data_IF_741707657363
#
_entry.id   IF_741707657363
#
_cell.length_a   1.000
_cell.length_b   1.000
_cell.length_c   1.000
_cell.angle_alpha   90.00
_cell.angle_beta   90.00
_cell.angle_gamma   90.00
#
_symmetry.space_group_name_H-M   'P 1'
#
loop_
_entity.id
_entity.type
_entity.pdbx_description
1 polymer ?
#
# COMPACT_ATOMS: atom_id res chain seq x y z
N UNK A 1 -24.11 21.39 3.99
CA UNK A 1 -23.30 21.11 3.34
C UNK A 1 -21.85 21.88 4.85
N UNK A 2 -22.12 22.72 5.55
CA UNK A 2 -21.15 22.44 6.68
C UNK A 2 -20.97 21.53 7.36
N UNK A 3 -22.53 20.50 7.81
CA UNK A 3 -22.00 19.36 8.29
C UNK A 3 -20.81 18.43 7.88
N UNK A 4 -21.26 17.95 6.69
CA UNK A 4 -20.58 17.10 5.67
C UNK A 4 -19.15 17.60 5.18
N UNK A 5 -18.91 18.95 5.50
CA UNK A 5 -17.58 19.44 5.45
C UNK A 5 -17.18 19.12 6.65
N UNK A 6 -17.30 19.24 7.87
CA UNK A 6 -16.88 19.09 9.30
C UNK A 6 -16.65 17.76 9.76
N UNK A 7 -17.47 16.52 8.54
CA UNK A 7 -17.23 15.20 8.72
C UNK A 7 -15.91 14.69 7.95
N UNK A 8 -16.23 15.51 6.73
CA UNK A 8 -14.82 15.60 5.94
C UNK A 8 -13.61 15.80 6.86
N UNK A 9 -13.54 16.96 7.22
CA UNK A 9 -12.31 17.48 8.22
C UNK A 9 -12.23 16.21 8.98
N UNK A 10 -12.89 15.82 9.78
CA UNK A 10 -12.39 14.82 10.85
C UNK A 10 -12.14 13.46 10.39
N UNK A 11 -12.57 13.45 8.93
CA UNK A 11 -11.98 12.03 8.85
C UNK A 11 -10.96 12.00 8.31
N UNK A 12 -9.81 11.94 9.05
CA UNK A 12 -8.31 12.21 8.78
C UNK A 12 -7.74 10.11 8.83
N UNK A 13 -7.04 10.07 7.59
CA UNK A 13 -6.64 8.44 7.63
C UNK A 13 -4.94 8.91 8.97
N UNK A 14 -5.17 8.14 9.23
CA UNK A 14 -4.23 7.82 10.47
C UNK A 14 -2.63 7.45 9.50
N UNK A 15 -1.73 7.54 9.76
CA UNK A 15 -0.35 6.48 9.94
C UNK A 15 -0.15 6.06 11.02
N UNK A 16 0.08 4.69 10.84
CA UNK A 16 0.46 3.58 11.68
C UNK A 16 1.85 3.48 11.54
N UNK A 17 2.41 3.35 10.64
CA UNK A 17 3.91 3.57 11.04
C UNK A 17 4.96 4.12 9.83
N UNK A 18 6.37 4.67 9.70
CA UNK A 18 6.89 4.78 8.38
C UNK A 18 8.06 4.33 9.30
N UNK A 19 9.01 3.20 8.50
CA UNK A 19 9.88 2.41 8.05
C UNK A 19 10.81 2.74 7.36
N UNK A 20 12.21 2.19 6.90
CA UNK A 20 13.15 1.92 6.63
C UNK A 20 12.55 0.13 5.73
N UNK A 21 11.97 0.12 4.73
CA UNK A 21 11.64 -1.24 4.09
C UNK A 21 12.80 -2.05 3.94
N UNK A 22 12.87 -3.41 4.59
CA UNK A 22 13.76 -4.50 4.35
C UNK A 22 13.50 -5.54 3.20
N UNK A 23 14.25 -5.26 2.50
CA UNK A 23 14.39 -6.16 1.08
C UNK A 23 14.95 -7.44 1.30
N UNK A 24 14.26 -8.79 1.19
CA UNK A 24 12.99 -8.49 0.09
C UNK A 24 12.24 -8.44 0.97
N UNK A 25 10.85 -7.71 0.83
CA UNK A 25 9.45 -7.92 1.48
C UNK A 25 9.01 -8.70 0.46
N UNK A 26 8.04 -9.49 1.31
CA UNK A 26 7.47 -10.49 0.92
C UNK A 26 6.18 -10.19 1.94
N UNK A 27 4.94 -10.57 0.44
CA UNK A 27 3.44 -11.00 1.21
C UNK A 27 3.11 -12.05 0.78
N UNK A 28 2.22 -12.78 1.30
CA UNK A 28 1.99 -14.34 0.69
C UNK A 28 0.97 -13.98 0.99
N UNK A 29 -0.35 -14.40 0.24
CA UNK A 29 -2.01 -14.96 0.23
C UNK A 29 -1.98 -15.49 1.85
N UNK A 30 -3.17 -15.11 2.35
CA UNK A 30 -3.64 -15.41 3.59
C UNK A 30 -3.89 -17.11 3.55
N UNK A 31 -3.81 -17.90 4.90
CA UNK A 31 -4.77 -18.95 4.49
C UNK A 31 -5.81 -19.35 4.84
N UNK A 32 -7.18 -19.56 4.35
CA UNK A 32 -8.46 -19.60 4.13
C UNK A 32 -9.02 -19.56 5.95
N UNK A 33 -8.11 -20.31 6.84
CA UNK A 33 -8.37 -20.27 8.28
C UNK A 33 -8.25 -19.16 8.92
N UNK A 34 -7.53 -18.31 8.29
CA UNK A 34 -6.47 -16.89 8.88
C UNK A 34 -7.39 -15.73 8.20
N UNK A 35 -8.75 -15.86 8.06
CA UNK A 35 -9.99 -14.91 7.40
C UNK A 35 -10.03 -14.40 9.02
N UNK A 36 -8.73 -13.22 9.43
CA UNK A 36 -9.36 -11.95 10.28
C UNK A 36 -10.36 -11.24 9.72
N UNK A 37 -11.46 -11.01 10.17
CA UNK A 37 -12.44 -10.23 9.90
C UNK A 37 -11.53 -8.20 10.46
N UNK A 38 -10.17 -8.53 10.51
CA UNK A 38 -9.37 -7.35 11.32
C UNK A 38 -8.45 -7.12 10.40
N UNK A 39 -8.26 -8.11 8.53
CA UNK A 39 -7.26 -7.35 8.06
C UNK A 39 -8.12 -6.11 7.79
N UNK A 40 -7.77 -4.86 8.47
CA UNK A 40 -8.44 -3.56 8.75
C UNK A 40 -7.61 -2.89 7.33
N UNK A 41 -8.52 -2.22 6.48
CA UNK A 41 -8.28 -1.89 5.36
C UNK A 41 -6.79 -0.69 4.89
N UNK A 42 -6.18 -1.04 5.97
CA UNK A 42 -5.02 -0.21 5.37
C UNK A 42 -4.03 -0.40 3.95
N UNK A 43 -3.53 0.93 3.90
CA UNK A 43 -3.07 0.68 2.44
C UNK A 43 -1.57 0.78 3.25
N UNK A 44 -0.46 -0.23 2.34
CA UNK A 44 0.34 -0.25 2.56
C UNK A 44 1.28 0.65 1.28
N UNK A 45 2.07 2.02 1.92
CA UNK A 45 2.74 2.54 0.80
C UNK A 45 4.49 2.19 0.79
N UNK A 46 4.95 2.60 -0.29
CA UNK A 46 6.27 2.36 -0.76
C UNK A 46 6.63 3.53 -0.99
N UNK A 47 7.86 4.06 -1.19
CA UNK A 47 8.65 5.46 -1.88
C UNK A 47 9.98 4.56 -1.80
N UNK A 48 10.32 4.62 -2.89
CA UNK A 48 11.87 4.04 -3.42
C UNK A 48 12.48 5.43 -3.66
N UNK A 49 13.40 5.57 -2.34
CA UNK A 49 14.01 7.01 -2.24
C UNK A 49 15.66 7.30 -2.86
N UNK A 50 16.22 5.25 -2.85
CA UNK A 50 17.14 5.47 -3.64
C UNK A 50 17.32 3.89 -4.35
N UNK A 51 18.10 3.78 -5.62
CA UNK A 51 19.08 2.78 -5.73
C UNK A 51 17.15 1.96 -7.30
N UNK A 52 16.97 0.79 -7.64
CA UNK A 52 16.25 0.45 -8.15
C UNK A 52 16.01 -0.80 -7.77
N UNK A 53 14.27 -1.00 -7.66
CA UNK A 53 13.75 -1.76 -7.19
C UNK A 53 13.49 -2.91 -7.90
N UNK A 54 12.66 -3.66 -7.45
CA UNK A 54 11.87 -4.81 -8.83
C UNK A 54 10.73 -5.84 -7.64
N UNK A 55 9.61 -5.01 -8.32
CA UNK A 55 8.17 -5.42 -7.97
C UNK A 55 7.51 -6.35 -8.67
N UNK A 56 7.20 -7.51 -8.17
CA UNK A 56 6.43 -8.69 -8.81
C UNK A 56 4.71 -8.75 -8.05
N UNK A 57 3.87 -8.99 -8.47
CA UNK A 57 2.51 -9.01 -7.64
C UNK A 57 2.16 -9.78 -8.88
N UNK A 58 1.44 -11.06 -7.36
CA UNK A 58 0.54 -12.16 -7.86
C UNK A 58 1.09 -12.76 -9.16
N UNK A 59 1.64 -12.82 -9.88
CA UNK A 59 2.57 -13.18 -11.17
C UNK A 59 3.56 -12.64 -11.54
N UNK A 60 4.74 -13.18 -12.20
CA UNK A 60 5.13 -12.09 -13.33
C UNK A 60 4.92 -11.75 -14.48
N UNK A 61 5.46 -10.67 -15.63
CA UNK A 61 6.39 -10.40 -15.31
C UNK A 61 6.79 -9.40 -14.02
N UNK A 62 7.91 -8.95 -13.48
CA UNK A 62 8.40 -8.10 -12.57
C UNK A 62 8.24 -6.53 -13.31
N UNK A 63 8.12 -5.75 -12.41
CA UNK A 63 8.16 -4.57 -12.75
C UNK A 63 9.74 -3.76 -11.82
N UNK A 64 10.36 -2.41 -12.83
CA UNK A 64 11.47 -2.21 -12.65
C UNK A 64 10.83 -0.93 -12.19
N UNK A 65 11.54 -0.73 -10.82
CA UNK A 65 11.04 0.89 -10.26
C UNK A 65 12.02 1.47 -9.78
N UNK A 66 12.12 3.11 -10.02
CA UNK A 66 13.22 3.87 -10.26
C UNK A 66 12.72 4.69 -9.08
N UNK A 67 13.87 5.71 -8.40
CA UNK A 67 14.10 6.38 -7.41
C UNK A 67 12.69 7.73 -7.74
N UNK A 68 11.66 7.68 -6.87
CA UNK A 68 10.95 8.55 -7.01
C UNK A 68 9.46 7.93 -6.58
N UNK A 69 9.58 7.08 -7.43
CA UNK A 69 8.54 6.30 -7.71
C UNK A 69 7.85 5.69 -5.91
N UNK A 70 6.24 5.72 -6.04
CA UNK A 70 5.24 5.49 -5.53
C UNK A 70 4.81 4.06 -5.67
N UNK A 71 4.81 2.96 -4.85
CA UNK A 71 3.97 2.01 -4.89
C UNK A 71 2.36 2.24 -3.58
N UNK A 72 1.40 2.33 -3.68
CA UNK A 72 0.37 1.68 -3.18
C UNK A 72 -0.52 0.15 -3.50
N UNK A 73 -0.23 -0.26 -1.95
CA UNK A 73 -0.94 -1.74 -2.16
C UNK A 73 -1.83 -1.94 -1.08
N UNK A 74 -2.79 -1.68 -1.79
CA UNK A 74 -4.79 -2.13 -0.89
C UNK A 74 -4.32 -3.81 -0.91
N UNK A 75 -3.75 -4.46 0.27
CA UNK A 75 -3.77 -5.57 0.36
C UNK A 75 -5.44 -6.26 0.19
N UNK A 76 -5.77 -7.72 -0.76
CA UNK A 76 -6.58 -8.60 -0.63
C UNK A 76 -6.00 -9.46 -0.09
N UNK A 77 -6.10 -11.03 0.58
CA UNK A 77 -6.53 -11.70 1.53
C UNK A 77 -5.36 -13.22 0.19
N UNK A 78 -5.89 -12.78 -1.31
CA UNK A 78 -5.26 -13.86 -1.87
C UNK A 78 -4.35 -13.55 -2.81
N UNK A 79 -3.82 -12.13 -2.31
CA UNK A 79 -2.64 -11.11 -3.16
C UNK A 79 -0.97 -11.62 -2.60
N UNK A 80 -0.13 -11.63 -3.73
CA UNK A 80 0.60 -12.06 -3.43
C UNK A 80 1.85 -11.03 -3.92
N UNK A 81 2.86 -10.34 -3.32
CA UNK A 81 3.41 -9.23 -3.68
C UNK A 81 4.86 -9.38 -3.26
N UNK A 82 6.08 -9.25 -4.31
CA UNK A 82 7.47 -9.04 -3.72
C UNK A 82 8.50 -7.98 -3.93
N UNK A 83 8.72 -7.08 -3.29
CA UNK A 83 9.86 -5.87 -3.54
C UNK A 83 10.76 -6.62 -3.06
N UNK A 84 11.42 -6.20 -3.80
CA UNK A 84 13.46 -6.66 -4.24
C UNK A 84 13.87 -5.30 -4.39
N UNK A 85 15.78 -5.00 -3.86
CA UNK A 85 16.29 -3.92 -4.26
C UNK A 85 17.82 -4.69 -4.28
N UNK A 86 18.64 -3.88 -4.80
CA UNK A 86 19.73 -3.70 -4.65
C UNK A 86 20.43 -3.17 -3.14
N UNK A 87 21.95 -3.56 -3.28
CA UNK A 87 22.49 -3.35 -1.95
C UNK A 87 22.37 -1.43 -1.72
N UNK A 88 22.04 -1.00 -2.93
CA UNK A 88 22.42 0.58 -2.52
C UNK A 88 20.63 0.91 -2.61
N UNK A 89 19.65 0.23 -2.78
CA UNK A 89 17.81 0.42 -2.50
C UNK A 89 17.77 0.92 -0.96
N UNK A 90 17.09 2.13 -1.17
CA UNK A 90 16.63 2.53 0.20
C UNK A 90 15.19 2.60 -0.08
N UNK A 91 14.02 2.05 0.87
CA UNK A 91 12.66 1.82 0.39
C UNK A 91 11.76 2.65 1.27
N UNK A 92 11.22 3.63 2.05
CA UNK A 92 10.49 4.00 2.87
C UNK A 92 9.01 2.75 2.67
N UNK A 93 8.37 2.11 3.66
CA UNK A 93 7.10 2.05 3.69
C UNK A 93 6.60 2.93 4.90
N UNK A 94 4.96 2.89 4.45
CA UNK A 94 4.49 4.01 5.40
C UNK A 94 3.15 3.08 5.39
N UNK A 95 2.30 2.70 6.17
CA UNK A 95 0.68 1.79 6.82
C UNK A 95 -0.37 2.79 6.50
N UNK A 96 -1.12 3.42 6.07
CA UNK A 96 -2.29 4.05 6.03
C UNK A 96 -3.28 3.73 6.40
N UNK A 97 -3.61 4.20 7.39
CA UNK A 97 -5.24 3.32 8.00
C UNK A 97 -6.24 4.57 7.28
N UNK A 98 -7.14 3.96 6.54
CA UNK A 98 -7.97 5.59 6.06
C UNK A 98 -9.53 5.46 7.22
N UNK A 99 -10.17 6.75 7.77
CA UNK A 99 -11.12 6.70 9.11
C UNK A 99 -12.15 7.50 8.48
N UNK A 100 -13.21 7.25 9.06
CA UNK A 100 -14.55 8.06 8.35
C UNK A 100 -14.94 8.29 6.98
N UNK A 101 -15.27 9.29 6.45
CA UNK A 101 -15.78 9.20 4.74
C UNK A 101 -14.37 8.79 3.97
N UNK A 102 -13.11 8.75 4.02
CA UNK A 102 -12.11 8.17 3.23
C UNK A 102 -12.08 6.67 3.28
N UNK A 103 -12.47 5.95 4.47
CA UNK A 103 -12.87 4.62 4.78
C UNK A 103 -13.94 3.98 3.96
N UNK A 104 -15.17 4.95 3.83
CA UNK A 104 -16.14 4.84 3.27
C UNK A 104 -16.33 5.06 1.88
N UNK A 105 -15.74 6.29 1.42
CA UNK A 105 -15.40 6.00 0.17
C UNK A 105 -14.52 4.53 -0.81
N UNK A 106 -13.06 4.86 -0.16
CA UNK A 106 -12.53 3.62 -0.30
C UNK A 106 -13.46 2.48 -0.37
N UNK A 107 -14.01 1.65 0.56
CA UNK A 107 -15.23 0.69 0.64
C UNK A 107 -16.37 0.84 -0.76
N UNK A 108 -17.21 1.62 -0.68
CA UNK A 108 -18.02 2.39 -1.45
C UNK A 108 -17.34 2.16 -3.69
N UNK A 109 -15.70 2.64 -3.25
CA UNK A 109 -15.61 2.77 -4.59
C UNK A 109 -15.28 1.51 -4.81
N UNK A 110 -14.80 0.49 -4.49
CA UNK A 110 -14.88 -1.03 -4.90
C UNK A 110 -13.00 -0.86 -4.93
N UNK A 111 -12.02 0.03 -4.97
CA UNK A 111 -11.06 0.14 -6.01
C UNK A 111 -10.59 -1.29 -6.12
N UNK A 112 -10.83 -1.85 -7.33
CA UNK A 112 -10.39 -2.95 -7.64
C UNK A 112 -8.93 -3.27 -8.23
N UNK A 113 -8.25 -2.38 -7.97
CA UNK A 113 -6.91 -2.44 -8.15
C UNK A 113 -6.44 -2.55 -6.81
N UNK A 114 -5.57 -3.54 -6.12
CA UNK A 114 -4.83 -3.90 -5.38
C UNK A 114 -3.72 -3.75 -5.26
N UNK A 115 -3.00 -2.72 -6.35
CA UNK A 115 -1.57 -2.24 -6.66
C UNK A 115 -2.03 -0.69 -7.62
N UNK A 116 -1.34 -0.08 -7.05
CA UNK A 116 -0.70 1.02 -8.51
C UNK A 116 0.79 1.83 -7.84
N UNK A 117 1.34 1.91 -8.97
CA UNK A 117 2.63 2.75 -9.37
C UNK A 117 2.31 4.01 -9.90
N UNK A 118 2.52 5.03 -8.86
CA UNK A 118 2.85 6.60 -9.14
C UNK A 118 3.91 6.87 -9.77
N UNK A 119 4.46 7.58 -10.71
CA UNK A 119 5.75 7.87 -10.88
C UNK A 119 5.94 9.60 -10.58
N UNK A 120 6.68 9.91 -9.94
CA UNK A 120 7.11 11.10 -9.53
C UNK A 120 7.89 12.33 -10.85
N UNK A 121 6.99 12.16 -12.04
CA UNK A 121 7.45 13.19 -13.20
C UNK A 121 8.51 14.02 -12.71
#
# INVERSE_FOLDING_TARGET
>A
MEKIRQAFLSSNSSIDFIEYCSCPYIILPCSQDTQTSDLDCYIDVFYIKKGVAELMFNAPPSIKLSPGEFIFLNRKCSDCFFLTGGQDTEILQTRVVPRGLYKDLIVYYGCYNSLYVLDSG
#
